data_IF_606997605986
#
_entry.id   IF_606997605986
#
_cell.length_a   1.000
_cell.length_b   1.000
_cell.length_c   1.000
_cell.angle_alpha   90.00
_cell.angle_beta   90.00
_cell.angle_gamma   90.00
#
_symmetry.space_group_name_H-M   'P 1'
#
loop_
_entity.id
_entity.type
_entity.pdbx_description
1 polymer ?
#
# COMPACT_ATOMS: atom_id res chain seq x y z
N UNK A 1 15.00 18.11 8.79
CA UNK A 1 16.01 19.07 9.56
C UNK A 1 16.96 17.94 10.67
N UNK A 2 18.11 17.92 10.11
CA UNK A 2 19.21 16.76 11.03
C UNK A 2 18.77 16.81 12.18
N UNK A 3 18.52 18.58 13.07
CA UNK A 3 18.26 18.60 14.00
C UNK A 3 16.35 18.86 14.67
N UNK A 4 16.18 17.62 14.35
CA UNK A 4 15.07 16.74 15.19
C UNK A 4 15.27 16.97 16.80
N UNK A 5 14.13 17.69 17.11
CA UNK A 5 14.47 17.88 18.73
C UNK A 5 14.32 16.64 19.47
N UNK A 6 15.28 16.60 20.69
CA UNK A 6 14.98 15.05 21.01
C UNK A 6 13.75 14.54 21.82
N UNK A 7 12.77 14.98 21.60
CA UNK A 7 11.10 14.91 21.87
C UNK A 7 10.68 13.03 21.05
N UNK A 8 11.81 13.02 19.73
CA UNK A 8 11.12 11.59 19.23
C UNK A 8 11.61 10.43 19.72
N UNK A 9 12.75 11.22 20.50
CA UNK A 9 13.79 9.77 21.25
C UNK A 9 12.66 9.22 22.47
N UNK A 10 11.84 9.41 22.76
CA UNK A 10 10.78 8.91 23.78
C UNK A 10 10.76 7.71 23.79
N UNK A 11 10.23 6.44 24.10
CA UNK A 11 9.64 5.62 23.73
C UNK A 11 8.47 5.34 24.06
N UNK A 12 7.84 6.20 23.71
CA UNK A 12 6.12 6.39 22.74
C UNK A 12 6.25 5.86 21.95
N UNK A 13 6.91 5.48 21.06
CA UNK A 13 6.92 5.98 19.32
C UNK A 13 8.39 4.68 18.88
N UNK A 14 7.24 3.42 18.46
CA UNK A 14 8.12 2.98 17.15
C UNK A 14 8.80 3.63 16.08
N UNK A 15 7.61 4.01 15.29
CA UNK A 15 7.92 4.43 14.31
C UNK A 15 7.32 5.90 13.65
N UNK A 16 8.30 6.40 12.66
CA UNK A 16 8.34 8.16 12.04
C UNK A 16 7.94 8.24 10.77
N UNK A 17 6.93 8.72 10.27
CA UNK A 17 7.13 9.04 8.73
C UNK A 17 7.29 9.91 8.77
N UNK A 18 8.83 10.03 7.97
CA UNK A 18 8.98 11.52 7.64
C UNK A 18 8.73 11.70 6.38
N UNK A 19 8.52 13.01 6.05
CA UNK A 19 8.36 14.23 5.09
C UNK A 19 8.64 13.76 3.91
N UNK A 20 8.50 14.13 2.66
CA UNK A 20 8.71 13.77 1.07
C UNK A 20 9.78 14.59 0.72
N UNK A 21 10.23 15.99 1.46
CA UNK A 21 11.09 16.68 1.17
C UNK A 21 12.48 16.61 1.45
N UNK A 22 12.24 15.31 2.04
CA UNK A 22 13.48 14.76 2.32
C UNK A 22 14.84 14.34 1.51
N UNK A 23 16.03 14.73 1.35
CA UNK A 23 17.11 13.70 0.20
C UNK A 23 17.08 12.38 0.98
N UNK A 24 17.77 11.48 0.47
CA UNK A 24 18.40 10.58 0.75
C UNK A 24 19.40 10.82 2.10
N UNK A 25 20.49 11.77 1.57
CA UNK A 25 21.53 12.04 2.55
C UNK A 25 20.96 12.52 3.58
N UNK A 26 19.64 13.74 3.88
CA UNK A 26 19.35 14.11 5.25
C UNK A 26 18.72 12.43 6.02
N UNK A 27 18.11 11.50 4.88
CA UNK A 27 17.54 10.27 5.63
C UNK A 27 18.30 9.70 6.66
N UNK A 28 19.36 9.05 5.50
CA UNK A 28 20.63 8.34 6.34
C UNK A 28 21.34 9.50 7.63
N UNK A 29 21.12 10.61 7.76
CA UNK A 29 21.74 11.21 8.97
C UNK A 29 20.53 11.24 9.85
N UNK A 30 19.43 11.16 9.68
CA UNK A 30 17.93 11.11 11.12
C UNK A 30 18.36 9.59 11.59
N UNK A 31 18.29 8.71 10.45
CA UNK A 31 18.81 7.50 10.79
C UNK A 31 20.18 7.25 11.77
N UNK A 32 21.22 7.39 11.34
CA UNK A 32 22.52 7.31 12.29
C UNK A 32 22.04 8.10 13.54
N UNK A 33 20.87 9.76 13.56
CA UNK A 33 21.31 10.04 15.10
C UNK A 33 19.88 9.74 15.90
N UNK A 34 19.13 8.47 15.47
CA UNK A 34 17.55 7.92 16.30
C UNK A 34 17.84 6.78 16.22
N UNK A 35 17.37 5.74 16.98
CA UNK A 35 17.05 4.49 16.90
C UNK A 35 15.73 3.96 16.45
N UNK A 36 14.40 5.03 16.00
CA UNK A 36 13.42 5.09 15.69
C UNK A 36 12.91 4.50 14.09
N UNK A 37 12.02 3.64 14.34
CA UNK A 37 12.06 3.14 12.80
C UNK A 37 11.70 4.47 11.69
N UNK A 38 12.06 4.30 10.42
CA UNK A 38 11.78 5.55 9.94
C UNK A 38 11.19 4.64 8.42
N UNK A 39 9.66 5.46 8.45
CA UNK A 39 8.63 5.12 7.32
C UNK A 39 8.94 6.63 5.92
N UNK A 40 9.13 5.79 5.36
CA UNK A 40 9.01 7.43 3.79
C UNK A 40 8.04 6.73 2.81
N UNK A 41 7.34 8.01 2.40
CA UNK A 41 6.59 8.09 1.25
C UNK A 41 7.56 7.25 -0.46
N UNK A 42 6.95 6.30 -1.03
CA UNK A 42 7.54 6.12 -2.12
C UNK A 42 6.74 6.22 -3.24
N UNK A 43 5.24 6.35 -3.03
CA UNK A 43 4.96 6.57 -4.71
C UNK A 43 3.69 7.67 -3.81
N UNK A 44 3.37 7.96 -4.64
CA UNK A 44 1.76 9.43 -4.34
C UNK A 44 2.18 10.45 -4.96
N UNK A 45 1.30 11.67 -4.48
CA UNK A 45 1.33 13.11 -4.90
C UNK A 45 1.48 14.07 -4.47
N UNK A 46 2.79 14.85 -5.10
CA UNK A 46 3.14 15.55 -4.24
C UNK A 46 2.67 16.62 -4.09
N UNK A 47 2.84 17.40 -2.90
CA UNK A 47 2.11 18.65 -2.53
C UNK A 47 3.66 20.15 -2.47
N UNK A 48 3.02 20.84 -3.37
CA UNK A 48 3.53 21.96 -3.48
C UNK A 48 4.20 22.84 -2.36
N UNK A 49 3.48 22.42 -0.96
CA UNK A 49 4.09 22.94 0.17
C UNK A 49 4.66 22.48 1.03
N UNK A 50 5.26 23.05 2.13
CA UNK A 50 6.36 21.84 2.63
C UNK A 50 5.44 20.89 3.52
N UNK A 51 5.07 19.73 3.99
CA UNK A 51 4.14 18.95 4.58
C UNK A 51 3.37 19.66 5.65
N UNK A 52 2.30 19.68 5.82
CA UNK A 52 1.71 20.27 7.58
C UNK A 52 1.40 21.69 7.25
N UNK A 53 2.17 22.38 5.94
CA UNK A 53 2.26 23.76 6.47
C UNK A 53 0.78 24.42 5.39
N UNK A 54 0.10 23.33 4.40
CA UNK A 54 -0.53 24.39 3.33
C UNK A 54 -1.91 24.16 3.94
N UNK A 55 -2.55 26.06 3.77
CA UNK A 55 -3.31 26.52 4.24
C UNK A 55 -4.38 26.77 2.92
N UNK A 56 -3.98 26.21 1.49
CA UNK A 56 -4.71 27.19 0.56
C UNK A 56 -5.93 26.55 0.51
N UNK A 57 -6.35 25.40 0.17
CA UNK A 57 -7.71 24.84 0.23
C UNK A 57 -8.55 25.60 1.50
N UNK A 58 -8.14 25.85 2.60
CA UNK A 58 -8.62 26.33 3.87
C UNK A 58 -8.98 28.16 3.52
N UNK A 59 -8.26 28.67 2.71
CA UNK A 59 -8.31 29.80 2.42
C UNK A 59 -9.36 29.89 1.05
N UNK A 60 -9.18 29.26 0.08
CA UNK A 60 -10.19 29.21 -0.65
C UNK A 60 -11.73 28.56 -0.48
N UNK A 61 -11.87 27.74 0.11
CA UNK A 61 -12.74 26.87 0.59
C UNK A 61 -13.01 26.17 1.76
N UNK A 62 -12.42 26.91 2.53
CA UNK A 62 -12.95 26.70 3.96
C UNK A 62 -12.33 24.92 4.05
N UNK A 63 -11.41 24.50 3.40
CA UNK A 63 -11.65 22.87 3.71
C UNK A 63 -10.07 22.75 4.26
N UNK A 64 -9.76 21.58 5.11
CA UNK A 64 -8.44 21.43 5.74
C UNK A 64 -7.93 20.47 5.12
N UNK A 65 -6.85 20.84 4.30
CA UNK A 65 -5.58 20.05 4.11
C UNK A 65 -5.27 18.73 4.66
N UNK A 66 -4.90 19.52 5.94
CA UNK A 66 -4.33 18.73 6.83
C UNK A 66 -5.31 17.42 7.59
N UNK A 67 -6.67 17.87 7.70
CA UNK A 67 -7.85 16.80 7.68
C UNK A 67 -8.52 16.24 6.76
N UNK A 68 -7.39 15.67 5.55
CA UNK A 68 -7.66 14.75 4.39
C UNK A 68 -8.87 16.06 3.51
N UNK A 69 -9.04 16.66 3.71
CA UNK A 69 -9.94 17.41 2.55
C UNK A 69 -9.71 18.90 1.26
N UNK A 70 -8.28 18.20 1.65
CA UNK A 70 -7.59 19.40 0.52
C UNK A 70 -8.30 19.19 -0.89
N UNK A 71 -8.87 20.37 -1.63
CA UNK A 71 -9.09 20.21 -2.68
C UNK A 71 -8.08 20.38 -4.24
N UNK A 72 -7.19 20.07 -3.57
CA UNK A 72 -5.98 20.70 -4.74
C UNK A 72 -5.55 21.64 -5.61
N UNK A 73 -5.82 22.99 -4.75
CA UNK A 73 -6.19 24.56 -5.75
C UNK A 73 -4.64 24.77 -6.37
N UNK A 74 -3.68 23.82 -5.99
CA UNK A 74 -2.23 24.20 -6.42
C UNK A 74 -2.02 23.12 -7.91
N UNK A 75 -3.38 22.93 -8.14
CA UNK A 75 -3.58 21.97 -9.46
C UNK A 75 -4.05 22.70 -10.66
N UNK A 76 -5.12 24.18 -10.05
CA UNK A 76 -5.39 24.72 -10.67
C UNK A 76 -4.74 25.60 -11.94
N UNK A 77 -4.57 26.40 -12.92
CA UNK A 77 -3.61 27.66 -13.56
C UNK A 77 -3.45 28.87 -12.61
N UNK A 78 -2.22 28.75 -12.38
CA UNK A 78 -1.72 29.86 -11.25
C UNK A 78 -0.05 29.78 -12.11
N UNK A 79 0.06 31.39 -12.70
CA UNK A 79 0.96 31.18 -13.44
C UNK A 79 1.74 33.30 -12.54
N UNK A 80 3.24 32.77 -12.90
CA UNK A 80 3.67 33.57 -12.32
C UNK A 80 4.68 34.66 -14.37
N UNK A 81 4.84 35.81 -14.03
CA UNK A 81 5.81 36.15 -15.45
C UNK A 81 6.99 35.11 -15.77
N UNK A 82 6.62 34.71 -16.91
CA UNK A 82 7.42 33.68 -17.87
C UNK A 82 7.01 32.16 -17.71
N UNK A 83 6.49 31.99 -16.65
CA UNK A 83 5.68 30.71 -16.23
C UNK A 83 4.98 30.37 -17.45
N UNK A 84 4.72 28.56 -17.28
CA UNK A 84 4.02 27.94 -18.06
C UNK A 84 2.51 27.47 -17.92
N UNK A 85 1.84 28.54 -16.58
CA UNK A 85 0.28 28.69 -16.65
C UNK A 85 0.12 27.68 -14.93
N UNK A 86 0.64 27.02 -14.70
CA UNK A 86 0.34 26.14 -13.57
C UNK A 86 1.45 25.72 -12.95
N UNK A 87 2.51 26.85 -12.67
CA UNK A 87 3.93 27.10 -12.10
C UNK A 87 3.39 26.74 -10.81
N UNK A 88 2.23 26.14 -9.68
CA UNK A 88 2.13 25.21 -8.25
C UNK A 88 1.99 23.59 -8.62
N UNK A 89 1.62 23.37 -9.84
CA UNK A 89 1.71 21.78 -9.72
C UNK A 89 2.95 21.13 -10.02
N UNK A 90 3.11 19.91 -9.13
CA UNK A 90 4.08 19.51 -8.98
C UNK A 90 3.97 17.89 -10.19
N UNK A 91 4.93 17.40 -10.61
CA UNK A 91 4.44 15.64 -11.18
C UNK A 91 4.27 15.22 -9.82
N UNK A 92 3.69 13.75 -9.67
CA UNK A 92 3.45 12.34 -9.27
C UNK A 92 5.09 12.47 -8.50
N UNK A 93 5.27 11.43 -7.36
CA UNK A 93 5.87 11.37 -6.69
C UNK A 93 6.26 9.51 -7.06
N UNK A 94 7.66 9.26 -7.25
CA UNK A 94 8.32 8.01 -7.51
C UNK A 94 9.35 8.04 -7.39
N UNK A 95 9.58 6.98 -6.05
CA UNK A 95 10.82 6.61 -5.89
C UNK A 95 11.21 5.29 -5.58
N UNK A 96 10.37 4.38 -6.10
CA UNK A 96 10.49 2.72 -6.02
C UNK A 96 11.44 2.05 -6.68
N UNK A 97 12.09 2.56 -7.48
CA UNK A 97 13.57 2.39 -8.64
C UNK A 97 14.51 2.12 -7.77
N UNK A 98 14.47 3.14 -6.30
CA UNK A 98 15.37 3.35 -5.20
C UNK A 98 15.29 2.65 -3.95
N UNK A 99 14.14 2.03 -3.79
CA UNK A 99 13.92 0.88 -2.72
C UNK A 99 15.08 0.20 -1.94
N UNK A 100 16.25 -0.29 -2.91
CA UNK A 100 16.98 -0.52 -2.26
C UNK A 100 18.36 0.31 -1.52
N UNK A 101 18.42 1.93 -2.02
CA UNK A 101 18.90 2.47 -1.35
C UNK A 101 18.29 2.89 -0.54
N UNK A 102 16.73 3.11 -0.09
CA UNK A 102 16.52 3.35 1.07
C UNK A 102 16.47 2.35 2.11
N UNK A 103 16.37 0.94 1.71
CA UNK A 103 16.51 0.00 2.69
C UNK A 103 17.99 0.16 3.30
N UNK A 104 18.82 0.35 2.26
CA UNK A 104 20.58 0.41 2.93
C UNK A 104 20.29 1.40 3.56
N UNK A 105 19.73 2.86 3.50
CA UNK A 105 19.67 3.74 3.98
C UNK A 105 19.25 3.69 5.55
N UNK A 106 18.68 2.80 5.93
CA UNK A 106 17.91 2.27 7.13
C UNK A 106 16.56 2.43 7.22
N UNK A 107 16.02 2.63 6.26
CA UNK A 107 14.07 2.75 6.12
C UNK A 107 13.83 1.73 6.31
N UNK A 108 13.07 1.44 7.48
CA UNK A 108 12.24 -0.36 7.89
C UNK A 108 10.89 -0.31 6.91
N UNK A 109 9.71 0.80 6.38
CA UNK A 109 8.78 0.93 6.10
C UNK A 109 8.96 1.83 4.69
N UNK A 110 8.15 1.12 3.79
CA UNK A 110 7.87 1.93 2.53
C UNK A 110 6.56 2.73 2.11
N UNK A 111 6.10 3.81 2.04
CA UNK A 111 4.62 3.88 2.40
C UNK A 111 3.93 4.59 1.27
N UNK A 112 2.93 3.46 0.15
CA UNK A 112 2.24 3.97 -0.69
C UNK A 112 0.86 4.74 -0.67
N UNK A 113 0.95 6.61 -0.95
CA UNK A 113 0.06 6.62 -0.65
C UNK A 113 -1.21 6.46 -1.53
N UNK A 114 -2.40 5.73 -0.90
CA UNK A 114 -3.68 5.40 -1.95
C UNK A 114 -4.67 6.00 -1.68
N UNK A 115 -4.95 6.93 -0.21
CA UNK A 115 -6.45 7.30 0.16
C UNK A 115 -7.02 8.22 -1.04
N UNK A 116 -8.19 7.65 -0.72
CA UNK A 116 -8.95 8.31 -2.29
C UNK A 116 -8.52 8.20 -3.65
N UNK A 117 -7.98 7.32 -3.43
CA UNK A 117 -7.16 6.50 -4.86
C UNK A 117 -7.93 5.67 -5.45
N UNK A 118 -7.99 5.00 -6.73
CA UNK A 118 -8.71 3.89 -7.37
C UNK A 118 -7.89 2.49 -6.88
N UNK A 119 -8.60 1.47 -6.81
CA UNK A 119 -8.32 0.15 -6.41
C UNK A 119 -7.14 0.10 -7.12
N UNK A 120 -7.27 -0.32 -8.23
CA UNK A 120 -6.65 -0.38 -9.30
C UNK A 120 -5.00 0.59 -9.39
N UNK A 121 -4.84 1.70 -8.96
CA UNK A 121 -3.92 2.37 -9.03
C UNK A 121 -3.15 1.94 -7.37
N UNK A 122 -3.78 1.46 -6.12
CA UNK A 122 -3.27 0.72 -5.14
C UNK A 122 -2.81 -0.57 -5.85
N UNK A 123 -3.35 -1.35 -6.22
CA UNK A 123 -3.08 -3.02 -6.63
C UNK A 123 -1.28 -2.71 -7.61
N UNK A 124 -1.55 -1.61 -8.47
CA UNK A 124 -0.30 -1.66 -9.52
C UNK A 124 0.55 -1.06 -8.62
N UNK A 125 0.29 0.13 -7.80
CA UNK A 125 1.57 0.84 -7.12
C UNK A 125 2.03 -0.29 -5.72
N UNK A 126 1.46 -1.19 -5.05
CA UNK A 126 1.93 -2.21 -4.45
C UNK A 126 2.47 -3.11 -5.52
N UNK A 127 2.06 -3.62 -6.62
CA UNK A 127 2.41 -4.81 -7.37
C UNK A 127 4.40 -4.33 -7.59
N UNK A 128 3.83 -3.13 -7.89
CA UNK A 128 5.45 -2.99 -8.33
C UNK A 128 6.49 -2.62 -7.55
N UNK A 129 6.08 -1.75 -5.76
CA UNK A 129 7.10 -1.46 -5.15
C UNK A 129 7.19 -3.08 -4.40
N UNK A 130 6.51 -4.21 -5.20
CA UNK A 130 6.87 -5.34 -4.42
C UNK A 130 7.63 -6.13 -5.02
N UNK A 131 7.90 -5.68 -6.56
CA UNK A 131 9.09 -6.28 -7.25
C UNK A 131 10.27 -5.66 -6.97
N UNK A 132 10.17 -4.23 -6.79
CA UNK A 132 11.30 -3.17 -6.31
C UNK A 132 11.73 -4.00 -4.28
N UNK A 133 11.28 -3.91 -4.02
CA UNK A 133 11.78 -4.87 -2.51
C UNK A 133 12.30 -5.84 -2.77
N UNK A 134 11.51 -6.74 -3.55
CA UNK A 134 12.32 -8.21 -4.02
C UNK A 134 13.70 -8.17 -4.92
N UNK A 135 14.26 -6.93 -5.03
CA UNK A 135 15.19 -6.98 -5.56
C UNK A 135 14.77 -7.55 -7.35
N UNK A 136 13.43 -7.42 -7.47
CA UNK A 136 13.36 -8.38 -9.03
C UNK A 136 13.04 -7.20 -10.44
N UNK A 137 12.92 -7.51 -11.22
CA UNK A 137 12.94 -6.58 -12.33
C UNK A 137 11.51 -6.31 -12.36
N UNK A 138 11.11 -5.09 -12.44
CA UNK A 138 9.83 -4.47 -12.69
C UNK A 138 9.27 -4.62 -14.09
N UNK A 139 8.18 -5.79 -14.58
CA UNK A 139 7.74 -5.90 -15.95
C UNK A 139 7.28 -4.21 -16.55
N UNK A 140 8.12 -4.06 -17.59
CA UNK A 140 7.55 -2.95 -18.31
C UNK A 140 6.49 -2.35 -18.43
N UNK A 141 5.39 -3.42 -18.83
CA UNK A 141 3.64 -3.57 -19.28
C UNK A 141 3.40 -3.18 -17.85
N UNK A 142 3.58 -3.30 -16.55
CA UNK A 142 3.09 -3.15 -14.86
C UNK A 142 3.50 -1.56 -14.72
N UNK A 143 4.69 -1.26 -15.15
CA UNK A 143 5.15 0.54 -14.97
C UNK A 143 4.09 0.97 -15.61
N UNK A 144 4.04 0.94 -17.25
CA UNK A 144 3.43 1.76 -17.98
C UNK A 144 1.67 2.03 -17.60
N UNK A 145 1.43 0.75 -17.04
CA UNK A 145 -0.09 0.79 -16.49
C UNK A 145 -0.03 1.46 -15.59
N UNK A 146 0.61 1.86 -14.17
CA UNK A 146 1.03 2.12 -13.17
C UNK A 146 0.78 3.80 -13.51
N UNK A 147 1.76 3.71 -14.39
CA UNK A 147 1.64 5.21 -14.93
C UNK A 147 0.30 6.23 -15.70
N UNK A 148 -0.36 5.06 -16.57
CA UNK A 148 -1.26 4.90 -17.08
C UNK A 148 -2.75 5.40 -16.53
N UNK A 149 -2.59 4.95 -15.04
CA UNK A 149 -3.59 5.07 -13.86
C UNK A 149 -3.38 6.04 -13.15
N UNK A 150 -1.98 6.45 -12.70
CA UNK A 150 -1.49 7.67 -11.80
C UNK A 150 -0.47 8.74 -12.22
N UNK A 151 -0.57 9.24 -13.16
CA UNK A 151 0.26 10.25 -13.41
C UNK A 151 0.22 11.89 -13.70
N UNK A 152 0.98 12.82 -13.57
CA UNK A 152 0.61 14.10 -14.38
C UNK A 152 2.58 14.36 -14.91
N UNK A 153 1.78 13.69 -16.19
CA UNK A 153 3.20 14.02 -16.98
C UNK A 153 4.34 13.10 -16.61
N UNK A 154 4.15 12.52 -15.99
CA UNK A 154 5.12 11.41 -15.45
C UNK A 154 5.41 11.23 -14.03
N UNK A 155 6.48 10.88 -13.58
CA UNK A 155 7.15 11.11 -12.10
C UNK A 155 7.69 12.17 -11.77
N UNK A 156 8.59 12.20 -11.06
CA UNK A 156 9.46 12.68 -9.99
C UNK A 156 10.00 12.19 -9.04
N UNK A 157 11.53 12.58 -8.59
CA UNK A 157 12.04 11.84 -7.81
C UNK A 157 12.95 12.91 -6.96
N UNK A 158 13.07 14.07 -7.51
CA UNK A 158 13.50 15.33 -7.36
C UNK A 158 14.27 15.63 -5.93
N UNK A 159 12.95 15.43 -4.92
CA UNK A 159 13.80 15.19 -3.66
C UNK A 159 14.50 14.42 -2.74
N UNK A 160 14.66 13.74 -3.32
CA UNK A 160 15.29 11.78 -2.68
C UNK A 160 16.69 12.44 -3.33
N UNK A 161 16.71 12.74 -4.56
CA UNK A 161 18.02 13.07 -5.01
C UNK A 161 18.54 14.83 -4.98
N UNK A 162 17.89 15.23 -4.58
CA UNK A 162 18.44 16.76 -4.12
C UNK A 162 17.83 17.47 -5.67
N UNK A 163 17.62 17.43 -6.75
CA UNK A 163 17.86 18.05 -8.27
C UNK A 163 16.18 18.27 -8.41
N UNK A 164 16.20 19.93 -7.40
CA UNK A 164 15.05 20.68 -7.55
C UNK A 164 15.38 21.52 -8.43
N UNK A 165 13.93 21.66 -9.22
CA UNK A 165 14.16 22.65 -9.97
C UNK A 165 12.66 22.55 -11.18
N UNK A 166 12.69 22.73 -12.13
CA UNK A 166 11.23 23.01 -12.95
C UNK A 166 11.12 21.39 -13.48
N UNK A 167 11.95 20.55 -13.81
CA UNK A 167 11.80 19.32 -13.97
C UNK A 167 10.77 18.10 -13.19
N UNK A 168 11.01 19.33 -11.66
CA UNK A 168 9.49 18.19 -11.21
C UNK A 168 7.99 18.85 -11.12
N UNK A 169 8.23 19.63 -12.34
CA UNK A 169 6.73 20.23 -12.27
C UNK A 169 5.69 19.99 -13.82
N UNK A 170 4.54 19.42 -13.41
CA UNK A 170 3.96 18.73 -14.42
C UNK A 170 2.17 18.78 -14.14
N UNK A 171 1.88 19.07 -15.12
CA UNK A 171 0.17 18.84 -15.38
C UNK A 171 -0.55 17.64 -15.47
N UNK A 172 -1.48 17.32 -15.41
CA UNK A 172 -2.21 16.63 -16.45
C UNK A 172 -2.61 16.69 -17.16
N UNK A 173 -2.20 15.90 -18.57
CA UNK A 173 -2.76 16.58 -20.06
C UNK A 173 -3.78 15.49 -20.61
N UNK A 174 -4.64 15.61 -21.28
CA UNK A 174 -5.51 14.69 -21.95
C UNK A 174 -5.05 13.39 -22.39
N UNK A 175 -4.24 13.35 -22.57
CA UNK A 175 -3.25 11.78 -23.07
C UNK A 175 -2.95 11.62 -21.66
N UNK A 176 -2.72 11.46 -20.35
CA UNK A 176 -2.81 11.21 -19.30
C UNK A 176 -3.65 10.35 -19.01
N UNK A 177 -5.02 11.13 -19.43
CA UNK A 177 -6.44 10.63 -19.06
C UNK A 177 -6.71 9.61 -19.61
N UNK A 178 -7.02 9.85 -20.95
CA UNK A 178 -6.91 8.85 -22.03
C UNK A 178 -6.04 7.58 -21.83
N UNK A 179 -4.89 7.63 -21.24
CA UNK A 179 -4.14 6.47 -21.30
C UNK A 179 -4.93 5.59 -20.11
N UNK A 180 -5.41 5.71 -19.07
CA UNK A 180 -6.05 4.84 -18.06
C UNK A 180 -7.43 4.29 -18.88
N UNK A 181 -7.64 3.77 -19.90
CA UNK A 181 -8.94 2.92 -20.88
C UNK A 181 -9.69 1.94 -20.31
N UNK A 182 -10.21 1.37 -20.31
CA UNK A 182 -11.40 0.56 -20.02
C UNK A 182 -10.38 -1.14 -19.39
N UNK A 183 -9.22 -1.38 -20.61
CA UNK A 183 -8.77 -2.33 -20.46
C UNK A 183 -7.81 -2.45 -19.67
N UNK A 184 -7.24 -1.63 -19.45
CA UNK A 184 -5.90 -1.49 -18.46
C UNK A 184 -6.57 -1.52 -16.93
N UNK A 185 -7.58 -0.85 -16.55
CA UNK A 185 -8.06 -0.63 -15.69
C UNK A 185 -8.58 -2.30 -15.39
N UNK A 186 -9.35 -3.03 -16.43
CA UNK A 186 -10.24 -3.97 -15.79
C UNK A 186 -8.88 -5.41 -16.25
N UNK A 187 -7.62 -5.27 -16.68
CA UNK A 187 -6.27 -6.06 -16.16
C UNK A 187 -5.79 -5.71 -14.84
N UNK A 188 -5.19 -4.54 -14.30
CA UNK A 188 -5.01 -4.20 -13.16
C UNK A 188 -6.20 -4.88 -12.24
N UNK A 189 -7.24 -5.11 -12.71
CA UNK A 189 -8.69 -5.49 -12.01
C UNK A 189 -7.95 -7.18 -11.12
N UNK A 190 -7.15 -7.30 -12.01
CA UNK A 190 -6.40 -9.21 -12.10
C UNK A 190 -5.82 -8.67 -10.81
N UNK A 191 -5.19 -8.33 -10.59
CA UNK A 191 -3.80 -8.22 -9.66
C UNK A 191 -4.34 -8.23 -8.31
N UNK A 192 -6.32 -8.03 -8.04
CA UNK A 192 -6.23 -8.22 -6.33
C UNK A 192 -8.20 -8.80 -6.76
N UNK A 193 -8.12 -8.89 -7.71
CA UNK A 193 -9.99 -10.06 -8.01
C UNK A 193 -9.66 -11.44 -7.39
N UNK A 194 -8.60 -12.13 -7.70
CA UNK A 194 -8.70 -13.33 -7.30
C UNK A 194 -7.50 -13.41 -6.08
N UNK A 195 -8.14 -13.76 -4.82
CA UNK A 195 -7.36 -13.84 -3.00
C UNK A 195 -6.49 -14.94 -3.61
N UNK A 196 -5.12 -15.02 -4.05
CA UNK A 196 -4.65 -16.64 -4.14
C UNK A 196 -4.11 -16.95 -2.75
N UNK A 197 -5.14 -18.36 -2.91
CA UNK A 197 -4.61 -19.11 -1.83
C UNK A 197 -3.37 -19.61 -1.69
N UNK A 198 -2.50 -18.89 -0.44
CA UNK A 198 -0.87 -19.38 -0.47
C UNK A 198 -0.88 -20.12 0.93
N UNK A 199 -1.50 -19.89 1.97
CA UNK A 199 -1.29 -20.39 3.17
C UNK A 199 -1.76 -21.57 3.52
N UNK A 200 -1.09 -22.50 3.70
CA UNK A 200 -1.82 -23.74 3.98
C UNK A 200 -2.00 -23.68 5.53
N UNK A 201 -3.50 -24.55 5.52
CA UNK A 201 -4.50 -24.12 6.84
C UNK A 201 -4.55 -26.09 7.45
N UNK A 202 -4.07 -25.95 8.76
CA UNK A 202 -4.43 -27.60 8.96
C UNK A 202 -5.92 -27.70 10.24
N UNK A 203 -6.78 -28.18 10.10
CA UNK A 203 -8.03 -28.24 10.98
C UNK A 203 -8.20 -29.45 11.75
N UNK A 204 -8.73 -29.35 12.62
CA UNK A 204 -8.72 -30.45 13.29
C UNK A 204 -10.38 -30.11 13.96
N UNK A 205 -11.37 -31.04 13.64
CA UNK A 205 -12.98 -30.66 14.25
C UNK A 205 -13.17 -31.42 14.86
N UNK A 206 -13.88 -31.46 16.40
CA UNK A 206 -14.17 -32.62 17.31
C UNK A 206 -15.71 -32.46 17.69
N UNK A 207 -16.47 -33.37 16.89
CA UNK A 207 -17.73 -33.26 17.17
C UNK A 207 -18.05 -34.79 18.13
N UNK A 208 -18.66 -34.57 19.35
CA UNK A 208 -19.49 -35.50 20.15
C UNK A 208 -20.55 -34.86 20.81
N UNK A 209 -20.96 -36.13 20.78
CA UNK A 209 -22.88 -36.53 21.41
C UNK A 209 -22.73 -35.48 23.33
N UNK A 210 -23.17 -34.31 23.29
CA UNK A 210 -23.70 -33.65 24.62
C UNK A 210 -22.46 -32.77 24.79
N UNK A 211 -21.56 -32.51 23.50
CA UNK A 211 -20.54 -31.72 23.73
C UNK A 211 -20.47 -30.57 22.67
N UNK A 212 -20.55 -29.12 23.12
CA UNK A 212 -20.35 -28.33 21.65
C UNK A 212 -19.03 -28.51 20.88
N UNK A 213 -19.59 -28.71 19.42
CA UNK A 213 -18.85 -29.22 18.29
C UNK A 213 -17.69 -28.14 18.70
N UNK A 214 -16.09 -28.10 18.02
CA UNK A 214 -14.84 -27.55 18.24
C UNK A 214 -14.30 -27.63 16.70
N UNK A 215 -13.92 -26.86 16.83
CA UNK A 215 -12.69 -26.31 15.50
C UNK A 215 -11.68 -25.42 15.59
N UNK A 216 -10.40 -26.46 15.06
CA UNK A 216 -9.15 -25.97 15.34
C UNK A 216 -8.49 -25.90 14.16
N UNK A 217 -8.04 -24.34 13.92
CA UNK A 217 -7.22 -23.92 13.04
C UNK A 217 -6.07 -23.91 13.27
N UNK A 218 -4.79 -23.90 12.46
CA UNK A 218 -3.38 -24.16 12.35
C UNK A 218 -2.49 -23.98 11.40
N UNK A 219 -2.22 -22.50 11.03
CA UNK A 219 -1.30 -22.25 10.02
C UNK A 219 0.30 -22.53 9.60
N UNK A 220 0.92 -22.42 8.47
CA UNK A 220 2.43 -22.66 8.30
C UNK A 220 2.93 -21.92 9.36
N UNK A 221 2.45 -20.68 10.09
CA UNK A 221 3.19 -19.61 10.70
C UNK A 221 3.07 -19.96 11.90
N UNK A 222 1.84 -20.60 12.37
CA UNK A 222 2.24 -21.42 13.69
C UNK A 222 0.93 -20.28 14.83
N UNK A 223 0.12 -19.55 13.89
CA UNK A 223 -0.57 -18.70 14.48
C UNK A 223 -1.72 -20.06 14.51
N UNK A 224 -2.68 -19.88 15.48
CA UNK A 224 -3.92 -21.09 15.76
C UNK A 224 -4.98 -20.22 16.22
N UNK A 225 -6.25 -20.94 15.70
CA UNK A 225 -7.37 -20.18 16.63
C UNK A 225 -8.34 -21.40 16.45
N UNK A 226 -9.16 -21.37 17.39
CA UNK A 226 -10.48 -22.44 17.61
C UNK A 226 -11.88 -21.23 17.22
N UNK A 227 -13.16 -22.01 17.15
CA UNK A 227 -14.52 -21.73 16.98
C UNK A 227 -14.95 -23.21 17.54
N UNK A 228 -16.09 -22.38 18.22
CA UNK A 228 -17.42 -23.58 19.30
C UNK A 228 -18.80 -23.70 18.13
N UNK A 229 -18.96 -24.41 18.11
CA UNK A 229 -20.57 -24.22 17.69
C UNK A 229 -21.10 -25.10 18.77
N UNK A 230 -22.78 -24.83 18.46
CA UNK A 230 -23.71 -25.80 19.48
C UNK A 230 -23.52 -27.40 19.50
N UNK A 231 -23.66 -28.01 20.77
CA UNK A 231 -23.56 -29.22 21.05
C UNK A 231 -24.09 -30.27 19.60
N UNK A 232 -24.08 -31.05 19.08
CA UNK A 232 -24.86 -31.68 18.02
C UNK A 232 -26.07 -32.03 18.26
N UNK A 233 -27.26 -32.61 17.75
CA UNK A 233 -28.05 -32.93 17.66
C UNK A 233 -28.26 -34.50 17.41
N UNK A 234 -29.02 -35.24 17.68
CA UNK A 234 -29.03 -36.72 16.38
C UNK A 234 -29.98 -36.53 15.27
N UNK A 235 -29.46 -36.89 14.45
CA UNK A 235 -29.75 -36.79 12.86
C UNK A 235 -31.05 -37.26 12.82
N UNK A 236 -31.76 -36.30 11.94
CA UNK A 236 -33.27 -36.70 11.56
C UNK A 236 -33.61 -37.59 9.89
N UNK A 237 -32.20 -36.86 9.35
CA UNK A 237 -32.31 -37.73 7.59
C UNK A 237 -31.15 -38.46 7.77
N UNK A 238 -30.01 -37.58 7.71
CA UNK A 238 -28.31 -38.08 7.39
C UNK A 238 -28.08 -37.52 8.14
N UNK A 239 -26.79 -38.22 8.94
CA UNK A 239 -25.66 -38.54 9.83
C UNK A 239 -24.94 -37.55 9.35
N UNK A 240 -24.02 -36.54 9.93
CA UNK A 240 -22.33 -35.52 9.52
C UNK A 240 -21.64 -36.99 9.49
N UNK A 241 -20.84 -36.81 8.03
CA UNK A 241 -19.99 -37.68 7.95
C UNK A 241 -18.41 -37.05 7.45
N UNK A 242 -17.41 -37.25 8.06
CA UNK A 242 -15.94 -37.38 7.70
C UNK A 242 -15.81 -35.80 6.52
N UNK A 243 -16.57 -36.91 5.18
CA UNK A 243 -16.58 -36.64 4.13
C UNK A 243 -17.43 -35.47 3.78
N UNK A 244 -18.48 -35.12 4.38
CA UNK A 244 -19.26 -33.90 4.22
C UNK A 244 -18.37 -32.74 5.12
N UNK A 245 -17.77 -32.93 6.12
CA UNK A 245 -17.09 -32.26 6.98
C UNK A 245 -16.12 -31.29 6.23
N UNK A 246 -15.22 -32.72 5.49
CA UNK A 246 -13.80 -32.53 4.87
C UNK A 246 -14.43 -30.96 3.59
N UNK A 247 -15.37 -31.37 3.00
CA UNK A 247 -16.36 -30.82 1.99
C UNK A 247 -16.70 -29.15 2.38
N UNK A 248 -17.24 -28.93 3.46
CA UNK A 248 -17.07 -27.59 3.80
C UNK A 248 -15.99 -27.24 4.44
N UNK A 249 -15.20 -27.24 4.95
CA UNK A 249 -13.80 -26.91 5.33
C UNK A 249 -12.87 -26.54 4.14
N UNK A 250 -13.40 -26.98 2.71
CA UNK A 250 -12.48 -26.61 1.83
C UNK A 250 -13.10 -25.56 1.47
N UNK A 251 -14.02 -24.56 1.43
CA UNK A 251 -14.43 -23.56 1.45
C UNK A 251 -13.78 -22.42 2.03
N UNK A 252 -12.84 -21.92 1.68
CA UNK A 252 -12.06 -20.98 2.01
C UNK A 252 -11.88 -20.31 1.39
N UNK A 253 -12.60 -20.11 0.31
CA UNK A 253 -12.89 -19.19 -0.92
C UNK A 253 -13.05 -17.54 0.14
N UNK A 254 -12.00 -16.04 -0.71
CA UNK A 254 -12.12 -15.05 -0.34
C UNK A 254 -11.16 -14.87 1.33
N UNK A 255 -10.31 -15.80 1.26
CA UNK A 255 -9.46 -16.00 2.52
C UNK A 255 -8.40 -16.14 1.98
N UNK A 256 -6.77 -15.75 2.18
CA UNK A 256 -5.63 -16.37 1.89
C UNK A 256 -4.85 -18.06 2.48
N UNK A 257 -6.06 -18.79 2.93
CA UNK A 257 -5.95 -20.20 3.33
C UNK A 257 -6.64 -21.12 2.32
N UNK A 258 -5.80 -22.43 2.35
CA UNK A 258 -6.47 -23.37 1.20
C UNK A 258 -5.92 -24.69 2.88
N UNK A 259 -6.44 -25.90 2.27
CA UNK A 259 -6.31 -27.07 2.89
C UNK A 259 -5.46 -27.61 1.80
N UNK A 260 -4.39 -28.02 2.54
CA UNK A 260 -3.71 -28.79 2.15
C UNK A 260 -4.09 -30.22 1.10
N UNK A 261 -4.16 -31.08 0.02
CA UNK A 261 -5.27 -32.39 -0.47
C UNK A 261 -4.02 -33.16 0.42
N UNK A 262 -4.92 -34.18 1.40
CA UNK A 262 -4.16 -35.20 1.88
C UNK A 262 -3.27 -35.98 0.94
N UNK A 263 -2.24 -36.03 0.71
CA UNK A 263 -1.33 -37.08 0.32
C UNK A 263 -0.39 -36.59 -0.77
N UNK A 264 -0.01 -35.16 -0.76
CA UNK A 264 1.14 -34.67 -1.50
C UNK A 264 2.70 -34.81 -0.10
N UNK A 265 3.58 -35.64 -0.24
CA UNK A 265 4.36 -35.27 0.71
C UNK A 265 5.40 -33.93 0.49
N UNK A 266 5.73 -33.48 1.38
CA UNK A 266 6.43 -32.21 1.46
C UNK A 266 7.94 -32.36 0.81
#
# INVERSE_FOLDING_TARGET
>A
TPAAPPRFMTPAFSRVVLSRELSLEEIKEIHNASPIELEVFVHGALCMSVSGQCYFSAMLGSRSGNRGQCAQPCRLPFSVEGGTGYDLSLKDYSIVSRLKELEAAGVASAKIEGRMKRPEYVAAATAVCRYAADGKEIPEELAQKLEAVFSRSGFTDGYLTGELGRGMFGIRQKEDVEAATSDVLKELRQLYKDEKQTIPLDFRVEIHKGRPAALHGKDSEGHSAMAQGPAPQRAETLAVTEARCLEQLQKTGGTPFFLPQAGRPH
#
